data_IF_320169571213
#
_entry.id   IF_320169571213
#
_cell.length_a   1.000
_cell.length_b   1.000
_cell.length_c   1.000
_cell.angle_alpha   90.00
_cell.angle_beta   90.00
_cell.angle_gamma   90.00
#
_symmetry.space_group_name_H-M   'P 1'
#
loop_
_entity.id
_entity.type
_entity.pdbx_description
1 polymer ?
#
# COMPACT_ATOMS: atom_id res chain seq x y z
N UNK A 1 -17.99 -13.55 -32.20
CA UNK A 1 -18.30 -15.11 -31.88
C UNK A 1 -16.51 -15.95 -32.22
N UNK A 2 -15.98 -16.55 -31.83
CA UNK A 2 -15.17 -17.81 -31.91
C UNK A 2 -15.29 -18.28 -33.16
N UNK A 3 -14.63 -18.35 -34.17
CA UNK A 3 -14.53 -19.55 -35.46
C UNK A 3 -13.72 -20.68 -35.28
N UNK A 4 -13.87 -21.52 -36.24
CA UNK A 4 -12.64 -22.54 -36.24
C UNK A 4 -11.41 -22.02 -36.70
N UNK A 5 -11.11 -20.99 -37.15
CA UNK A 5 -9.45 -20.17 -37.46
C UNK A 5 -9.33 -19.17 -36.66
N UNK A 6 -9.96 -19.22 -35.57
CA UNK A 6 -9.67 -17.97 -34.66
C UNK A 6 -8.07 -18.88 -33.76
N UNK A 7 -7.17 -17.83 -34.01
CA UNK A 7 -6.07 -18.08 -33.27
C UNK A 7 -6.42 -17.87 -31.65
N UNK A 8 -6.27 -19.05 -31.03
CA UNK A 8 -7.01 -19.00 -29.49
C UNK A 8 -5.19 -19.23 -28.32
N UNK A 9 -5.14 -18.91 -27.49
CA UNK A 9 -3.97 -18.76 -26.60
C UNK A 9 -4.72 -19.57 -25.13
N UNK A 10 -4.63 -20.21 -24.31
CA UNK A 10 -4.70 -20.60 -23.27
C UNK A 10 -3.68 -20.84 -22.37
N UNK A 11 -3.71 -20.36 -21.10
CA UNK A 11 -2.59 -20.09 -20.21
C UNK A 11 -2.82 -20.99 -19.08
N UNK A 12 -3.97 -21.75 -18.82
CA UNK A 12 -3.85 -22.48 -17.12
C UNK A 12 -3.45 -24.19 -18.45
N UNK A 13 -3.04 -24.35 -19.65
CA UNK A 13 -2.34 -25.13 -19.17
C UNK A 13 -2.91 -25.97 -20.99
N UNK A 14 -2.64 -27.54 -21.46
CA UNK A 14 -2.49 -28.36 -22.75
C UNK A 14 -3.85 -28.66 -22.88
N UNK A 15 -4.88 -29.06 -21.59
CA UNK A 15 -6.01 -29.58 -21.23
C UNK A 15 -7.25 -28.69 -21.70
N UNK A 16 -6.80 -27.41 -21.50
CA UNK A 16 -7.53 -26.35 -21.88
C UNK A 16 -7.77 -26.29 -23.15
N UNK A 17 -6.62 -25.71 -23.88
CA UNK A 17 -6.25 -26.02 -25.42
C UNK A 17 -6.61 -27.57 -26.02
N UNK A 18 -6.51 -28.34 -25.95
CA UNK A 18 -7.60 -30.12 -26.35
C UNK A 18 -8.95 -29.75 -25.80
N UNK A 19 -9.72 -29.22 -25.26
CA UNK A 19 -10.98 -28.91 -24.38
C UNK A 19 -11.43 -27.87 -25.81
N UNK A 20 -10.90 -26.46 -26.07
CA UNK A 20 -11.07 -25.38 -27.32
C UNK A 20 -11.34 -26.26 -28.37
N UNK A 21 -10.29 -26.77 -28.26
CA UNK A 21 -10.22 -27.62 -30.04
C UNK A 21 -11.17 -29.07 -30.47
N UNK A 22 -11.40 -29.45 -29.29
CA UNK A 22 -12.63 -30.32 -29.27
C UNK A 22 -13.96 -29.76 -29.45
N UNK A 23 -14.06 -28.11 -28.95
CA UNK A 23 -15.35 -27.15 -29.38
C UNK A 23 -15.06 -26.65 -30.39
N UNK A 24 -14.53 -27.26 -31.37
CA UNK A 24 -14.16 -26.50 -33.01
C UNK A 24 -13.07 -25.51 -33.13
N UNK A 25 -12.74 -24.46 -31.93
CA UNK A 25 -11.10 -23.88 -32.21
C UNK A 25 -9.91 -24.52 -32.16
N UNK A 26 -9.91 -25.54 -33.92
CA UNK A 26 -8.31 -25.75 -33.82
C UNK A 26 -7.30 -24.83 -33.91
N UNK A 27 -7.57 -23.75 -34.12
CA UNK A 27 -5.97 -22.97 -33.41
C UNK A 27 -5.77 -22.57 -32.57
N UNK A 28 -6.56 -23.10 -31.13
CA UNK A 28 -6.61 -22.77 -30.05
C UNK A 28 -4.91 -23.91 -29.55
N UNK A 29 -3.98 -22.83 -29.07
CA UNK A 29 -2.65 -23.41 -28.43
C UNK A 29 -2.83 -22.85 -26.91
N UNK A 30 -1.48 -23.85 -26.23
CA UNK A 30 -1.62 -23.27 -24.12
C UNK A 30 0.13 -22.57 -24.35
N UNK A 31 0.27 -22.36 -23.62
CA UNK A 31 1.20 -21.53 -23.24
C UNK A 31 1.71 -22.98 -21.82
N UNK A 32 3.22 -23.47 -21.91
CA UNK A 32 4.02 -24.03 -21.08
C UNK A 32 5.57 -24.13 -20.77
N UNK A 33 5.55 -24.00 -19.41
CA UNK A 33 7.18 -24.65 -19.19
C UNK A 33 7.66 -25.68 -20.71
N UNK A 34 7.12 -26.38 -20.55
CA UNK A 34 7.67 -27.67 -21.46
C UNK A 34 6.79 -27.58 -23.04
N UNK A 35 7.02 -27.27 -24.40
CA UNK A 35 6.77 -27.64 -25.37
C UNK A 35 6.39 -28.70 -25.45
N UNK A 36 4.90 -28.86 -25.85
CA UNK A 36 4.66 -30.38 -26.63
C UNK A 36 3.31 -30.15 -27.47
N UNK A 37 3.90 -30.24 -28.79
CA UNK A 37 3.46 -30.04 -30.08
C UNK A 37 2.28 -31.22 -30.19
N UNK A 38 1.13 -31.12 -30.72
CA UNK A 38 0.48 -29.85 -31.17
C UNK A 38 -0.40 -28.87 -29.98
N UNK A 39 0.02 -28.89 -28.93
CA UNK A 39 -1.03 -28.48 -27.93
C UNK A 39 -0.60 -27.45 -27.12
N UNK A 40 0.21 -27.86 -27.10
CA UNK A 40 1.60 -26.61 -26.31
C UNK A 40 2.97 -25.64 -26.96
N UNK A 41 2.58 -24.27 -26.95
CA UNK A 41 4.29 -24.05 -27.10
C UNK A 41 4.79 -23.58 -25.83
N UNK A 42 6.36 -23.50 -25.96
CA UNK A 42 7.25 -23.16 -24.51
C UNK A 42 7.19 -21.59 -24.73
N UNK A 43 6.57 -21.05 -23.20
CA UNK A 43 6.73 -19.58 -23.07
C UNK A 43 6.56 -19.68 -20.89
N UNK A 44 6.91 -18.10 -21.04
CA UNK A 44 6.37 -18.13 -19.58
C UNK A 44 5.61 -17.03 -19.38
N UNK A 45 5.28 -16.51 -18.04
CA UNK A 45 4.64 -15.58 -17.61
C UNK A 45 5.08 -14.44 -18.20
N UNK A 46 6.09 -14.25 -18.27
CA UNK A 46 6.55 -12.65 -18.41
C UNK A 46 6.86 -11.97 -19.65
N UNK A 47 7.07 -13.26 -20.92
CA UNK A 47 7.04 -13.24 -22.16
C UNK A 47 6.48 -14.70 -22.77
N UNK A 48 5.16 -14.10 -22.93
CA UNK A 48 4.28 -14.91 -23.80
C UNK A 48 4.74 -14.90 -25.36
N UNK A 49 4.96 -16.29 -26.19
CA UNK A 49 5.97 -16.12 -27.33
C UNK A 49 4.95 -16.48 -28.76
N UNK A 50 4.28 -14.96 -28.47
CA UNK A 50 2.96 -14.39 -29.30
C UNK A 50 3.67 -13.23 -29.82
N UNK A 51 3.80 -12.29 -31.17
CA UNK A 51 3.63 -10.91 -31.69
C UNK A 51 2.62 -10.32 -31.08
N UNK A 52 2.76 -8.82 -31.14
CA UNK A 52 2.28 -8.24 -30.19
C UNK A 52 0.94 -7.88 -31.35
N UNK A 53 -0.71 -8.24 -30.91
CA UNK A 53 -2.02 -7.81 -31.23
C UNK A 53 -1.92 -9.21 -32.30
N UNK A 54 -1.72 -10.19 -31.88
CA UNK A 54 -1.41 -11.54 -33.15
C UNK A 54 -2.76 -12.57 -32.50
N UNK A 55 -3.27 -12.51 -31.24
CA UNK A 55 -4.11 -13.68 -31.09
C UNK A 55 -5.65 -13.11 -30.61
N UNK A 56 -6.55 -14.17 -31.20
CA UNK A 56 -8.06 -13.35 -31.08
C UNK A 56 -8.71 -13.67 -29.87
N UNK A 57 -8.36 -14.56 -29.24
CA UNK A 57 -9.13 -15.54 -27.76
C UNK A 57 -8.14 -15.17 -26.81
N UNK A 58 -7.99 -15.54 -25.65
CA UNK A 58 -7.32 -15.48 -24.51
C UNK A 58 -8.05 -16.26 -23.20
N UNK A 59 -8.08 -17.78 -23.49
CA UNK A 59 -8.43 -18.10 -21.78
C UNK A 59 -7.23 -18.08 -21.31
N UNK A 60 -7.60 -18.03 -19.63
CA UNK A 60 -6.66 -17.86 -18.51
C UNK A 60 -7.43 -18.15 -17.19
N UNK A 61 -7.58 -19.86 -17.66
CA UNK A 61 -8.33 -20.95 -16.42
C UNK A 61 -6.92 -21.19 -15.28
N UNK A 62 -7.43 -20.28 -13.98
CA UNK A 62 -6.27 -20.50 -13.01
C UNK A 62 -5.17 -19.86 -13.25
N UNK A 63 -5.06 -19.54 -14.22
CA UNK A 63 -3.57 -18.80 -14.66
C UNK A 63 -3.40 -17.95 -13.83
N UNK A 64 -3.64 -16.73 -13.34
CA UNK A 64 -3.72 -15.54 -12.25
C UNK A 64 -3.42 -16.15 -11.29
N UNK A 65 -4.04 -17.42 -10.92
CA UNK A 65 -4.34 -17.93 -9.34
C UNK A 65 -2.45 -18.39 -8.93
N UNK A 66 -2.49 -19.04 -10.07
CA UNK A 66 -0.92 -20.01 -10.40
C UNK A 66 0.39 -19.12 -10.22
N UNK A 67 -0.02 -17.99 -11.18
CA UNK A 67 1.47 -16.85 -11.05
C UNK A 67 1.73 -16.32 -9.95
N UNK A 68 3.40 -16.57 -9.88
CA UNK A 68 3.68 -15.29 -8.89
C UNK A 68 3.80 -14.07 -9.61
N UNK A 69 3.97 -14.05 -10.74
CA UNK A 69 4.05 -12.67 -11.57
C UNK A 69 2.76 -12.58 -12.29
N UNK A 70 1.76 -12.22 -11.54
CA UNK A 70 0.15 -11.73 -12.44
C UNK A 70 0.16 -10.44 -13.14
N UNK A 71 0.63 -9.53 -12.79
CA UNK A 71 1.03 -8.27 -13.83
C UNK A 71 1.49 -8.36 -14.90
N UNK A 72 2.19 -9.20 -14.66
CA UNK A 72 3.22 -9.64 -16.02
C UNK A 72 2.32 -10.37 -16.72
N UNK A 73 1.79 -11.37 -16.57
CA UNK A 73 1.12 -12.42 -17.29
C UNK A 73 -0.18 -11.54 -18.16
N UNK A 74 -0.94 -10.25 -17.18
CA UNK A 74 -1.97 -9.91 -17.29
C UNK A 74 -1.53 -8.96 -18.70
N UNK A 75 -0.28 -8.12 -18.74
CA UNK A 75 0.42 -7.06 -19.43
C UNK A 75 0.42 -8.12 -20.82
N UNK A 76 1.43 -9.18 -20.58
CA UNK A 76 1.61 -9.87 -21.72
C UNK A 76 0.38 -10.30 -22.67
N UNK A 77 -0.57 -10.79 -21.69
CA UNK A 77 -2.09 -11.32 -22.21
C UNK A 77 -2.70 -9.91 -23.05
N UNK A 78 -2.81 -8.86 -22.82
CA UNK A 78 -3.10 -7.76 -23.09
C UNK A 78 -2.06 -7.51 -24.45
N UNK A 79 -0.89 -7.41 -24.07
CA UNK A 79 -0.28 -7.56 -25.27
C UNK A 79 -0.54 -7.64 -26.38
N UNK A 80 -0.43 -9.63 -26.25
CA UNK A 80 -0.73 -10.24 -27.67
C UNK A 80 -2.31 -10.22 -28.52
N UNK A 81 -2.68 -9.84 -27.25
CA UNK A 81 -4.32 -9.68 -27.74
C UNK A 81 -4.97 -8.66 -28.76
N UNK A 82 -5.37 -8.86 -29.53
CA UNK A 82 -5.92 -7.74 -31.09
C UNK A 82 -7.15 -7.36 -30.01
N UNK A 83 -7.00 -6.01 -31.33
CA UNK A 83 -8.18 -4.91 -30.95
C UNK A 83 -9.72 -5.91 -30.91
N UNK A 84 -10.69 -5.63 -30.05
CA UNK A 84 -11.53 -6.46 -29.80
C UNK A 84 -11.58 -7.92 -29.60
N UNK A 85 -10.69 -8.39 -29.74
CA UNK A 85 -10.38 -9.85 -28.45
C UNK A 85 -10.27 -10.22 -27.44
N UNK A 86 -10.56 -11.04 -27.50
CA UNK A 86 -11.78 -11.12 -25.73
C UNK A 86 -10.62 -12.02 -24.87
N UNK A 87 -10.84 -11.58 -23.39
CA UNK A 87 -10.04 -12.66 -22.35
C UNK A 87 -11.06 -12.86 -21.42
N UNK A 88 -10.61 -14.41 -21.74
CA UNK A 88 -11.54 -14.89 -20.50
C UNK A 88 -10.76 -15.14 -19.17
N UNK A 89 -11.28 -14.87 -17.59
CA UNK A 89 -10.18 -15.36 -16.62
C UNK A 89 -11.14 -16.34 -15.99
N UNK A 90 -10.91 -17.11 -15.59
CA UNK A 90 -11.32 -18.19 -14.32
C UNK A 90 -10.68 -17.76 -13.18
N UNK A 91 -11.07 -17.63 -11.97
CA UNK A 91 -10.39 -17.32 -10.56
C UNK A 91 -11.10 -18.03 -9.71
N UNK A 92 -10.11 -18.76 -8.80
CA UNK A 92 -10.63 -19.06 -7.66
C UNK A 92 -10.89 -17.68 -6.55
N UNK A 93 -9.73 -16.89 -6.83
CA UNK A 93 -9.55 -15.62 -5.80
C UNK A 93 -10.95 -14.12 -6.49
N UNK A 94 -10.16 -12.96 -6.22
CA UNK A 94 -11.38 -11.38 -6.57
C UNK A 94 -12.65 -12.02 -5.74
N UNK A 95 -13.14 -12.40 -5.07
CA UNK A 95 -14.61 -13.11 -4.26
C UNK A 95 -15.12 -11.58 -3.30
N UNK A 96 -13.92 -10.78 -2.94
CA UNK A 96 -14.56 -9.54 -2.64
C UNK A 96 -14.29 -8.52 -3.39
N UNK A 97 -14.83 -7.33 -3.12
CA UNK A 97 -15.12 -5.88 -4.10
C UNK A 97 -13.39 -5.54 -3.82
N UNK A 98 -12.98 -5.44 -2.67
CA UNK A 98 -11.22 -4.83 -3.26
C UNK A 98 -10.13 -5.80 -4.02
N UNK A 99 -10.39 -7.30 -4.03
CA UNK A 99 -9.48 -8.31 -5.03
C UNK A 99 -10.39 -8.38 -6.48
N UNK A 100 -11.23 -7.82 -6.57
CA UNK A 100 -12.25 -7.88 -7.75
C UNK A 100 -11.58 -6.28 -8.58
N UNK A 101 -11.74 -5.66 -8.03
CA UNK A 101 -11.11 -4.23 -8.24
C UNK A 101 -9.70 -4.11 -8.78
N UNK A 102 -8.80 -4.66 -8.26
CA UNK A 102 -7.61 -5.10 -8.40
C UNK A 102 -7.12 -6.08 -8.93
N UNK A 103 -7.95 -6.89 -9.86
CA UNK A 103 -7.88 -7.83 -10.50
C UNK A 103 -8.28 -6.95 -11.48
N UNK A 104 -9.17 -6.23 -11.55
CA UNK A 104 -9.59 -5.70 -13.30
C UNK A 104 -7.99 -4.32 -13.26
N UNK A 105 -7.75 -3.94 -12.34
CA UNK A 105 -6.49 -2.76 -12.35
C UNK A 105 -4.97 -3.32 -13.63
N UNK A 106 -5.39 -4.83 -13.41
CA UNK A 106 -4.39 -5.33 -13.94
C UNK A 106 -4.33 -5.57 -15.42
N UNK A 107 -5.59 -5.46 -15.85
CA UNK A 107 -6.01 -4.93 -16.92
C UNK A 107 -6.55 -3.61 -17.89
N UNK A 108 -5.48 -2.20 -17.44
CA UNK A 108 -5.42 -1.00 -17.94
C UNK A 108 -6.41 -0.97 -19.70
N UNK A 109 -6.02 -1.61 -20.17
CA UNK A 109 -6.29 -1.93 -21.89
C UNK A 109 -7.63 -2.56 -22.39
N UNK A 110 -8.07 -3.31 -21.09
CA UNK A 110 -9.28 -3.98 -21.27
C UNK A 110 -10.43 -3.49 -20.56
N UNK A 111 -11.76 -3.41 -21.21
CA UNK A 111 -12.73 -3.56 -20.45
C UNK A 111 -13.70 -4.11 -19.91
N UNK A 112 -14.15 -4.64 -18.84
CA UNK A 112 -14.78 -5.52 -18.66
C UNK A 112 -16.41 -5.84 -19.23
N UNK A 113 -16.65 -6.93 -19.99
CA UNK A 113 -17.74 -6.90 -20.23
C UNK A 113 -19.03 -7.81 -19.52
N UNK A 114 -18.30 -8.52 -18.85
CA UNK A 114 -19.06 -9.23 -17.94
C UNK A 114 -18.57 -10.10 -16.31
N UNK A 115 -18.87 -10.21 -15.39
CA UNK A 115 -18.49 -11.14 -14.10
C UNK A 115 -19.45 -11.96 -13.56
N UNK A 116 -19.20 -12.98 -13.45
CA UNK A 116 -20.22 -14.15 -13.08
C UNK A 116 -19.90 -14.54 -11.93
N UNK A 117 -20.14 -15.33 -10.84
CA UNK A 117 -19.62 -16.25 -10.01
C UNK A 117 -19.91 -17.55 -10.39
N UNK A 118 -19.98 -18.52 -10.12
CA UNK A 118 -20.07 -20.22 -10.43
C UNK A 118 -19.57 -21.15 -9.17
N UNK A 119 -20.52 -21.96 -8.76
CA UNK A 119 -20.30 -23.12 -7.43
C UNK A 119 -20.20 -24.50 -8.23
N UNK A 120 -18.48 -24.91 -7.95
CA UNK A 120 -18.66 -26.10 -8.22
C UNK A 120 -19.32 -26.83 -7.55
N UNK A 121 -19.39 -28.12 -7.78
CA UNK A 121 -19.90 -29.35 -7.28
C UNK A 121 -19.67 -29.48 -6.04
N UNK A 122 -18.32 -29.03 -5.37
CA UNK A 122 -17.52 -29.13 -4.22
C UNK A 122 -17.23 -28.36 -3.50
N UNK A 123 -18.44 -27.09 -3.83
CA UNK A 123 -18.54 -26.45 -3.35
C UNK A 123 -17.33 -25.29 -2.90
N UNK A 124 -16.77 -24.83 -3.75
CA UNK A 124 -15.47 -24.32 -4.28
C UNK A 124 -16.28 -23.51 -5.30
N UNK A 125 -15.40 -21.80 -5.12
CA UNK A 125 -16.69 -20.85 -5.96
C UNK A 125 -15.70 -20.31 -6.96
N UNK A 126 -15.62 -20.25 -8.48
CA UNK A 126 -14.87 -19.61 -9.27
C UNK A 126 -15.97 -18.41 -9.79
N UNK A 127 -14.59 -17.88 -9.80
CA UNK A 127 -15.13 -15.92 -10.92
C UNK A 127 -14.82 -16.46 -11.72
N UNK A 128 -15.38 -16.17 -12.95
CA UNK A 128 -15.25 -15.81 -14.58
C UNK A 128 -15.60 -14.32 -14.70
N UNK A 129 -14.56 -13.58 -15.32
CA UNK A 129 -14.20 -12.08 -15.87
C UNK A 129 -13.97 -12.33 -17.46
N UNK A 130 -14.76 -12.00 -18.02
CA UNK A 130 -14.40 -11.83 -19.50
C UNK A 130 -14.20 -10.23 -20.20
N UNK A 131 -13.36 -10.13 -20.54
CA UNK A 131 -12.47 -8.79 -20.82
C UNK A 131 -12.42 -8.31 -22.35
N UNK A 132 -13.01 -7.16 -23.22
CA UNK A 132 -12.67 -7.10 -24.60
C UNK A 132 -11.62 -5.88 -24.61
N UNK A 133 -10.82 -6.16 -25.32
CA UNK A 133 -9.75 -4.77 -26.12
C UNK A 133 -10.18 -3.93 -26.66
N UNK A 134 -10.14 -2.77 -25.94
CA UNK A 134 -10.84 -1.24 -27.23
C UNK A 134 -9.85 -1.22 -28.01
N UNK A 135 -10.38 -0.64 -29.02
CA UNK A 135 -9.57 -0.26 -30.30
C UNK A 135 -9.39 1.02 -29.93
N UNK A 136 -7.54 1.32 -30.29
CA UNK A 136 -7.19 2.55 -29.48
C UNK A 136 -6.94 3.03 -28.56
N UNK A 137 -6.82 2.41 -27.36
CA UNK A 137 -6.27 2.90 -26.24
C UNK A 137 -4.97 2.43 -26.24
N UNK A 138 -3.46 2.78 -26.90
CA UNK A 138 -2.54 3.26 -26.43
C UNK A 138 -1.70 3.10 -25.02
N UNK A 139 -1.16 1.78 -24.97
CA UNK A 139 -0.66 1.84 -23.25
C UNK A 139 0.45 3.72 -23.14
N UNK A 140 0.12 4.44 -23.49
CA UNK A 140 0.55 5.81 -23.05
C UNK A 140 -0.60 7.34 -22.45
N UNK A 141 -1.58 6.54 -22.12
CA UNK A 141 -2.69 7.38 -21.56
C UNK A 141 -2.57 7.01 -20.20
N UNK A 142 -1.85 7.28 -19.67
CA UNK A 142 -2.18 7.49 -18.31
C UNK A 142 -3.54 8.36 -17.81
N UNK A 143 -4.13 7.42 -17.28
CA UNK A 143 -5.27 7.61 -16.06
C UNK A 143 -6.35 9.29 -17.13
N UNK A 144 -6.99 8.59 -17.86
CA UNK A 144 -8.38 9.57 -18.47
C UNK A 144 -9.56 8.84 -17.39
N UNK A 145 -9.66 9.13 -16.60
CA UNK A 145 -11.20 9.06 -15.42
C UNK A 145 -12.17 9.03 -16.82
N UNK A 146 -13.19 8.44 -17.13
CA UNK A 146 -14.39 8.60 -17.70
C UNK A 146 -15.26 9.40 -17.44
N UNK A 147 -15.11 10.41 -17.16
CA UNK A 147 -15.82 11.74 -16.78
C UNK A 147 -17.54 11.43 -17.46
N UNK A 148 -18.16 11.32 -16.83
CA UNK A 148 -19.76 11.73 -16.64
C UNK A 148 -20.09 13.12 -16.15
N UNK A 149 -20.33 14.63 -16.86
CA UNK A 149 -21.05 15.68 -15.57
C UNK A 149 -20.40 16.30 -14.88
N UNK A 150 -20.45 17.76 -15.41
CA UNK A 150 -20.46 19.18 -14.49
C UNK A 150 -19.02 19.54 -14.22
N UNK A 151 -18.35 20.26 -14.63
CA UNK A 151 -17.76 21.16 -14.57
C UNK A 151 -18.41 22.19 -13.56
N UNK A 152 -18.19 22.56 -12.06
CA UNK A 152 -18.70 23.29 -11.60
C UNK A 152 -17.04 23.63 -10.72
N UNK A 153 -16.53 24.95 -10.83
CA UNK A 153 -15.22 25.36 -9.84
C UNK A 153 -15.67 25.49 -8.27
N UNK A 154 -15.01 24.54 -7.64
CA UNK A 154 -14.83 24.52 -6.35
C UNK A 154 -13.60 23.17 -5.71
N UNK A 155 -12.61 23.97 -5.40
CA UNK A 155 -11.51 23.81 -5.01
C UNK A 155 -11.78 22.00 -3.83
N UNK A 156 -12.05 21.10 -3.92
CA UNK A 156 -12.56 20.54 -3.25
C UNK A 156 -11.05 19.29 -3.48
N UNK A 157 -10.84 18.98 -2.05
CA UNK A 157 -9.66 17.83 -1.47
C UNK A 157 -9.76 17.04 -2.74
N UNK A 158 -8.25 16.33 -3.09
CA UNK A 158 -8.88 15.11 -3.76
C UNK A 158 -8.95 13.98 -3.15
N UNK A 159 -10.54 14.15 -3.20
CA UNK A 159 -10.80 12.51 -2.72
C UNK A 159 -10.36 11.47 -3.68
N UNK A 160 -9.52 9.91 -2.71
CA UNK A 160 -9.39 9.41 -3.48
C UNK A 160 -10.46 9.09 -4.60
N UNK A 161 -10.35 9.33 -5.79
CA UNK A 161 -11.55 9.02 -6.98
C UNK A 161 -12.21 7.54 -6.87
N UNK A 162 -13.70 7.67 -5.96
CA UNK A 162 -14.64 7.08 -5.59
C UNK A 162 -14.46 5.44 -5.61
N UNK A 163 -13.87 4.94 -4.45
CA UNK A 163 -13.88 3.32 -4.77
C UNK A 163 -14.63 3.26 -3.40
N UNK A 164 -15.73 2.96 -3.78
CA UNK A 164 -17.09 2.64 -3.01
C UNK A 164 -16.12 1.35 -2.08
N UNK A 165 -15.68 0.45 -2.29
CA UNK A 165 -15.06 -0.48 -2.24
C UNK A 165 -14.47 -0.80 -0.68
N UNK A 166 -13.81 0.73 -0.45
CA UNK A 166 -12.95 1.14 0.33
C UNK A 166 -13.19 1.45 1.56
N UNK A 167 -14.16 2.67 1.05
CA UNK A 167 -15.23 2.79 2.36
C UNK A 167 -16.34 1.73 3.00
N UNK A 168 -16.18 0.52 1.92
CA UNK A 168 -17.19 -0.79 2.52
C UNK A 168 -15.99 -1.38 3.66
N UNK A 169 -14.45 -1.71 3.18
CA UNK A 169 -13.47 -2.20 4.08
C UNK A 169 -13.78 -1.03 5.57
N UNK A 170 -13.59 0.13 5.39
CA UNK A 170 -13.48 1.10 6.43
C UNK A 170 -14.77 1.02 7.13
N UNK A 171 -16.10 1.16 6.94
CA UNK A 171 -17.39 0.40 7.94
C UNK A 171 -17.06 -1.06 8.71
N UNK A 172 -15.96 -1.56 8.04
CA UNK A 172 -15.42 -3.01 8.92
C UNK A 172 -14.91 -2.78 10.09
N UNK A 173 -13.95 -1.61 9.83
CA UNK A 173 -12.49 -0.88 10.94
C UNK A 173 -13.49 -0.98 12.46
N UNK A 174 -11.77 -1.40 13.20
CA UNK A 174 -12.43 -0.96 14.46
C UNK A 174 -13.08 0.53 14.98
N UNK A 175 -13.86 1.27 15.55
CA UNK A 175 -14.12 2.58 15.85
C UNK A 175 -12.84 3.22 16.57
N UNK A 176 -12.94 4.25 15.57
CA UNK A 176 -11.90 5.50 16.57
C UNK A 176 -12.40 5.41 17.90
N UNK A 177 -11.21 5.45 18.41
CA UNK A 177 -11.75 5.83 20.50
C UNK A 177 -11.50 7.59 20.36
N UNK A 178 -12.92 7.84 20.72
CA UNK A 178 -13.47 8.86 21.14
C UNK A 178 -13.46 10.01 21.99
N UNK A 179 -12.33 9.24 22.89
CA UNK A 179 -11.64 10.08 24.11
C UNK A 179 -10.36 9.92 24.52
N UNK A 180 -9.58 11.00 25.15
CA UNK A 180 -8.42 10.76 25.05
C UNK A 180 -7.89 9.78 26.12
N UNK A 181 -7.48 8.63 26.23
CA UNK A 181 -7.22 7.58 27.08
C UNK A 181 -6.29 7.75 27.99
N UNK A 182 -6.82 7.79 29.42
CA UNK A 182 -6.16 8.44 30.65
C UNK A 182 -5.23 7.15 30.98
N UNK A 183 -5.28 6.04 30.52
CA UNK A 183 -3.36 5.38 30.42
C UNK A 183 -3.61 4.67 28.89
N UNK A 184 -2.87 5.49 28.19
CA UNK A 184 -2.89 5.07 26.69
C UNK A 184 -1.82 3.90 26.57
N UNK A 185 -1.12 3.60 27.23
CA UNK A 185 -0.37 2.03 26.94
C UNK A 185 -1.26 0.79 27.17
N UNK A 186 -2.39 0.89 28.06
CA UNK A 186 -3.20 -0.35 28.32
C UNK A 186 -4.27 -0.28 27.45
N UNK A 187 -4.91 1.30 26.85
CA UNK A 187 -5.94 1.04 25.65
C UNK A 187 -5.06 0.85 24.24
N UNK A 188 -4.34 1.11 24.41
CA UNK A 188 -3.53 0.47 22.88
C UNK A 188 -3.25 -0.56 23.03
N UNK A 189 -2.69 -1.55 23.87
CA UNK A 189 -2.65 -3.30 24.42
C UNK A 189 -4.38 -4.21 23.87
N UNK A 190 -5.42 -3.01 24.46
CA UNK A 190 -6.62 -3.57 23.99
C UNK A 190 -6.99 -3.18 22.58
N UNK A 191 -6.63 -2.05 22.12
CA UNK A 191 -6.92 -2.05 21.11
C UNK A 191 -6.34 -2.50 19.90
N UNK A 192 -4.68 -2.80 19.90
CA UNK A 192 -4.24 -3.83 18.86
C UNK A 192 -4.94 -5.16 18.81
N UNK A 193 -5.59 -5.91 19.79
CA UNK A 193 -6.31 -6.81 19.85
C UNK A 193 -7.49 -6.84 18.86
N UNK A 194 -8.12 -5.79 18.47
CA UNK A 194 -9.65 -5.10 17.95
C UNK A 194 -8.78 -4.53 16.68
N UNK A 195 -7.95 -4.44 16.07
CA UNK A 195 -7.55 -4.03 14.74
C UNK A 195 -8.23 -5.04 13.93
N UNK A 196 -8.72 -4.17 12.81
CA UNK A 196 -9.19 -5.26 11.74
C UNK A 196 -8.30 -4.50 10.43
N UNK A 197 -6.82 -5.51 10.48
CA UNK A 197 -6.23 -5.53 9.19
C UNK A 197 -6.65 -5.98 8.15
N UNK A 198 -6.81 -4.99 7.03
CA UNK A 198 -7.00 -4.99 5.56
C UNK A 198 -6.64 -6.58 5.17
N UNK A 199 -5.59 -7.35 5.12
CA UNK A 199 -5.50 -8.49 4.66
C UNK A 199 -6.44 -9.50 5.61
N UNK A 200 -6.68 -9.04 6.41
CA UNK A 200 -7.61 -9.80 7.15
C UNK A 200 -9.47 -9.72 7.10
N UNK A 201 -9.62 -8.54 6.09
CA UNK A 201 -10.90 -8.14 5.48
C UNK A 201 -11.36 -8.49 4.04
N UNK A 202 -10.06 -8.35 3.00
CA UNK A 202 -10.16 -8.87 1.78
C UNK A 202 -8.82 -9.59 1.25
N UNK A 203 -8.91 -9.84 0.15
CA UNK A 203 -8.13 -10.98 -0.60
C UNK A 203 -6.59 -9.58 -1.30
N UNK A 204 -5.84 -9.62 -0.85
CA UNK A 204 -4.93 -8.72 -1.63
C UNK A 204 -3.98 -9.28 -2.63
N UNK A 205 -3.97 -10.52 -3.08
CA UNK A 205 -3.52 -11.02 -4.33
C UNK A 205 -3.41 -10.62 -5.01
N UNK A 206 -4.43 -9.63 -5.97
CA UNK A 206 -4.10 -9.12 -6.93
C UNK A 206 -3.41 -7.22 -7.26
N UNK A 207 -2.09 -7.87 -6.97
CA UNK A 207 -1.43 -6.54 -6.73
C UNK A 207 0.27 -7.01 -7.35
N UNK A 208 0.34 -5.34 -7.67
CA UNK A 208 1.58 -5.99 -8.52
C UNK A 208 3.08 -6.19 -7.93
N UNK A 209 3.47 -5.01 -6.41
CA UNK A 209 4.11 -5.26 -5.42
C UNK A 209 3.37 -4.85 -3.85
N UNK A 210 4.51 -5.55 -2.79
CA UNK A 210 4.06 -4.90 -1.22
C UNK A 210 4.91 -4.61 -1.09
N UNK A 211 4.41 -3.22 -0.22
CA UNK A 211 5.22 -2.10 0.36
C UNK A 211 5.42 -1.60 1.61
N UNK A 212 5.79 -1.75 2.48
CA UNK A 212 5.95 -1.06 3.84
C UNK A 212 6.85 0.05 3.99
N UNK A 213 6.42 1.23 4.39
CA UNK A 213 7.11 2.29 4.64
C UNK A 213 6.64 2.55 5.88
N UNK A 214 8.13 2.42 6.90
CA UNK A 214 7.71 3.01 8.34
C UNK A 214 8.49 4.28 8.48
N UNK A 215 8.11 5.52 8.66
CA UNK A 215 7.58 6.70 8.63
C UNK A 215 8.60 7.18 10.27
N UNK A 216 9.32 7.50 10.44
CA UNK A 216 10.19 7.28 11.87
C UNK A 216 10.05 6.18 12.12
N UNK A 217 11.48 5.77 11.74
CA UNK A 217 11.20 4.10 12.10
C UNK A 217 12.62 3.85 13.02
N UNK A 218 13.39 5.16 13.76
CA UNK A 218 13.98 4.57 15.10
C UNK A 218 15.03 3.49 14.57
N UNK A 219 15.13 2.46 15.04
CA UNK A 219 15.54 1.16 14.88
C UNK A 219 14.70 0.10 14.35
N UNK A 220 15.66 -0.64 13.99
CA UNK A 220 14.59 -1.62 13.46
C UNK A 220 13.82 -2.72 14.06
N UNK A 221 13.99 -2.83 15.34
CA UNK A 221 13.25 -3.67 16.41
C UNK A 221 12.05 -2.52 16.96
N UNK A 222 12.37 -1.19 16.35
CA UNK A 222 10.61 -0.36 16.76
C UNK A 222 9.43 -0.65 16.40
N UNK A 223 9.41 -1.03 14.92
CA UNK A 223 8.07 -1.68 14.36
C UNK A 223 8.48 -2.93 13.29
N UNK A 224 9.59 -2.17 12.14
CA UNK A 224 9.61 -3.50 11.51
C UNK A 224 9.77 -4.77 11.75
N UNK A 225 10.95 -4.80 12.89
CA UNK A 225 11.09 -6.19 13.39
C UNK A 225 10.62 -6.97 14.61
N UNK A 226 10.06 -5.64 15.11
CA UNK A 226 8.69 -6.29 16.26
C UNK A 226 7.59 -6.55 16.13
N UNK A 227 6.80 -5.88 15.14
CA UNK A 227 5.48 -5.70 15.42
C UNK A 227 5.05 -5.98 13.28
N UNK A 228 5.61 -5.57 12.71
CA UNK A 228 5.27 -5.82 11.11
C UNK A 228 5.66 -7.40 10.75
N UNK A 229 7.00 -7.33 10.91
CA UNK A 229 7.39 -8.64 10.54
C UNK A 229 6.79 -9.97 11.28
N UNK A 230 6.46 -10.32 12.53
CA UNK A 230 6.26 -10.83 13.53
C UNK A 230 4.41 -10.95 13.37
N UNK A 231 3.66 -9.96 13.06
CA UNK A 231 2.65 -9.72 13.32
C UNK A 231 1.21 -9.42 12.38
N UNK A 232 1.91 -8.39 11.48
CA UNK A 232 1.45 -7.76 10.30
C UNK A 232 0.69 -9.28 9.18
N UNK A 233 -0.26 -9.21 8.96
CA UNK A 233 -0.68 -10.87 8.07
C UNK A 233 -0.75 -10.28 6.93
N UNK A 234 0.42 -10.62 6.21
CA UNK A 234 0.97 -10.55 4.29
C UNK A 234 0.00 -11.81 3.84
N UNK A 235 -0.74 -12.32 4.06
CA UNK A 235 -1.39 -13.62 2.85
C UNK A 235 -0.24 -14.15 2.38
N UNK A 236 1.08 -14.40 2.68
CA UNK A 236 1.81 -14.99 2.35
C UNK A 236 2.40 -14.28 1.15
N UNK A 237 2.72 -13.05 0.97
CA UNK A 237 3.20 -12.09 0.02
C UNK A 237 4.75 -11.81 0.63
N UNK A 238 5.45 -11.18 0.05
CA UNK A 238 6.87 -10.68 0.16
C UNK A 238 6.88 -8.99 -0.20
N UNK A 239 7.10 -8.29 1.10
CA UNK A 239 7.14 -6.64 1.16
C UNK A 239 8.41 -6.52 1.01
N UNK A 240 8.29 -5.64 0.17
CA UNK A 240 9.54 -4.51 -0.15
C UNK A 240 9.26 -3.57 1.20
N UNK A 241 11.01 -2.98 2.32
CA UNK A 241 10.57 -2.37 3.01
C UNK A 241 11.09 -1.00 3.02
N UNK A 242 10.88 0.06 3.18
CA UNK A 242 11.51 1.21 3.36
C UNK A 242 11.51 1.67 4.86
N UNK A 243 12.33 2.23 5.55
CA UNK A 243 12.84 2.75 6.90
C UNK A 243 13.08 4.39 6.69
N UNK A 244 12.41 5.07 7.08
CA UNK A 244 12.67 6.47 7.01
C UNK A 244 12.81 6.91 8.46
N UNK A 245 13.95 7.26 8.50
CA UNK A 245 14.75 7.77 9.85
C UNK A 245 15.92 9.21 9.47
N UNK A 246 15.85 10.21 10.79
CA UNK A 246 16.00 10.71 10.72
C UNK A 246 17.51 11.24 11.13
N UNK A 247 17.87 10.80 12.47
CA UNK A 247 18.60 10.56 13.25
C UNK A 247 19.63 9.45 12.96
N UNK A 248 20.76 9.84 12.60
CA UNK A 248 22.29 9.36 11.97
C UNK A 248 22.53 7.63 13.25
N UNK A 249 21.85 8.20 14.17
CA UNK A 249 22.45 7.16 15.28
C UNK A 249 22.13 5.95 15.18
N UNK A 250 20.86 5.62 14.33
CA UNK A 250 20.09 4.71 14.11
C UNK A 250 20.74 4.19 12.85
N UNK A 251 21.24 4.77 11.88
CA UNK A 251 21.32 4.32 10.51
C UNK A 251 22.41 2.99 10.20
N UNK A 252 23.57 3.14 10.93
CA UNK A 252 24.13 1.61 10.39
C UNK A 252 23.83 0.84 11.08
N UNK A 253 22.82 0.45 11.96
CA UNK A 253 22.09 -0.45 12.03
C UNK A 253 21.51 -1.18 11.25
N UNK A 254 20.83 -0.54 9.71
CA UNK A 254 20.24 -1.35 8.65
C UNK A 254 21.25 -1.52 8.16
N UNK A 255 22.06 -1.06 7.76
CA UNK A 255 23.19 -1.58 6.69
C UNK A 255 23.42 -2.81 6.65
N UNK A 256 23.18 -3.68 7.91
CA UNK A 256 23.22 -5.09 7.81
C UNK A 256 21.93 -5.91 7.70
N UNK A 257 20.76 -4.65 7.53
CA UNK A 257 19.52 -6.10 7.80
C UNK A 257 18.87 -5.81 6.19
N UNK A 258 19.10 -7.13 5.41
CA UNK A 258 18.83 -8.09 4.23
C UNK A 258 17.10 -7.21 4.39
N UNK A 259 16.59 -6.56 2.61
CA UNK A 259 15.29 -6.47 2.54
C UNK A 259 14.37 -5.34 3.35
N UNK A 260 15.66 -4.08 3.70
CA UNK A 260 15.26 -2.72 4.24
C UNK A 260 16.18 -2.07 3.62
N UNK A 261 15.10 -1.32 3.13
CA UNK A 261 16.43 0.16 2.35
C UNK A 261 15.76 1.16 2.72
N UNK A 262 16.95 1.92 3.64
CA UNK A 262 16.93 2.63 4.45
C UNK A 262 16.61 4.48 3.57
N UNK A 263 16.24 5.12 4.16
CA UNK A 263 15.73 6.46 3.94
C UNK A 263 16.22 7.94 5.43
N UNK A 264 17.62 7.85 4.53
CA UNK A 264 18.01 8.85 6.02
C UNK A 264 17.80 10.01 5.90
N UNK A 265 16.64 10.44 6.04
CA UNK A 265 15.96 12.16 5.74
C UNK A 265 14.77 11.42 6.65
N UNK A 266 14.45 13.28 7.35
CA UNK A 266 13.34 13.53 8.21
C UNK A 266 11.79 13.67 6.70
N UNK A 267 11.00 12.66 6.89
CA UNK A 267 9.91 12.85 6.26
C UNK A 267 9.18 14.17 6.85
N UNK A 268 9.00 14.98 5.08
CA UNK A 268 8.58 16.38 5.47
C UNK A 268 7.86 16.73 3.89
N UNK A 269 7.26 18.08 4.21
CA UNK A 269 6.48 18.42 3.15
C UNK A 269 7.26 19.20 1.90
N UNK A 270 8.33 19.69 1.87
CA UNK A 270 8.83 19.61 1.21
C UNK A 270 10.64 19.45 0.88
N UNK A 271 11.83 19.34 -0.16
CA UNK A 271 12.91 19.28 -0.26
C UNK A 271 13.75 20.41 1.03
N UNK A 272 14.02 20.16 1.89
CA UNK A 272 14.68 21.40 2.77
C UNK A 272 15.88 20.38 3.84
N UNK A 273 16.68 21.16 4.25
CA UNK A 273 17.50 21.27 5.82
C UNK A 273 16.77 21.90 6.81
N UNK A 274 16.27 20.82 7.61
CA UNK A 274 15.39 20.93 8.90
C UNK A 274 16.32 21.05 10.12
N UNK A 275 15.98 21.97 11.72
CA UNK A 275 16.33 21.80 12.65
C UNK A 275 15.75 20.74 13.25
N UNK A 276 16.43 19.52 13.94
CA UNK A 276 15.70 18.60 14.46
C UNK A 276 16.36 18.23 15.95
N UNK A 277 15.55 18.68 16.72
CA UNK A 277 16.05 18.45 18.30
C UNK A 277 15.67 16.84 18.73
N UNK A 278 17.10 16.56 19.74
CA UNK A 278 16.73 14.99 20.09
C UNK A 278 17.01 15.47 21.70
N UNK A 279 15.73 15.26 22.09
CA UNK A 279 15.70 14.75 23.83
C UNK A 279 16.48 14.02 23.96
N UNK A 280 17.18 14.37 25.71
CA UNK A 280 17.55 13.33 25.98
C UNK A 280 16.51 12.54 27.11
N UNK A 281 16.46 11.41 27.22
CA UNK A 281 15.84 10.16 27.61
C UNK A 281 15.75 10.92 29.42
N UNK A 282 14.96 10.75 29.80
CA UNK A 282 14.57 11.58 31.39
C UNK A 282 15.59 12.03 32.46
N UNK A 283 15.83 13.07 33.10
CA UNK A 283 16.65 13.66 33.60
C UNK A 283 16.67 12.75 35.16
N UNK A 284 17.29 11.67 35.26
CA UNK A 284 17.36 10.76 36.23
C UNK A 284 18.58 10.29 36.54
N UNK A 285 19.70 10.22 35.97
CA UNK A 285 20.98 9.80 36.41
C UNK A 285 22.14 10.60 35.62
N UNK A 286 22.66 11.85 36.07
CA UNK A 286 23.75 12.17 36.04
C UNK A 286 24.99 10.96 36.72
N UNK A 287 25.10 9.82 35.32
CA UNK A 287 26.31 9.44 36.08
C UNK A 287 27.56 9.83 34.95
N UNK A 288 28.48 9.90 35.63
CA UNK A 288 29.65 10.89 35.61
C UNK A 288 30.29 11.19 33.99
N UNK A 289 30.96 12.31 33.99
CA UNK A 289 31.26 13.03 32.73
C UNK A 289 33.00 11.78 32.74
N UNK A 290 32.46 10.52 32.21
CA UNK A 290 33.27 10.00 30.63
C UNK A 290 32.83 8.77 30.37
N UNK A 291 31.49 8.80 28.98
CA UNK A 291 32.02 7.77 28.03
C UNK A 291 31.47 7.94 26.78
N UNK A 292 32.57 8.57 26.06
CA UNK A 292 31.88 8.55 24.55
C UNK A 292 31.61 7.02 23.94
N UNK A 293 30.38 6.90 24.15
CA UNK A 293 29.55 5.68 23.58
C UNK A 293 28.16 5.63 24.57
N UNK A 294 27.09 6.45 24.18
CA UNK A 294 25.74 6.29 24.65
C UNK A 294 24.91 5.19 24.39
N UNK A 295 24.82 4.21 24.72
CA UNK A 295 23.88 3.27 24.15
C UNK A 295 22.26 3.96 24.19
N UNK A 296 22.04 3.06 22.80
CA UNK A 296 20.74 3.67 22.24
C UNK A 296 19.59 3.77 22.98
N UNK A 297 19.40 2.57 23.70
CA UNK A 297 18.66 2.44 25.18
C UNK A 297 18.10 3.90 26.13
N UNK A 298 18.72 4.92 25.74
CA UNK A 298 18.53 6.40 26.58
C UNK A 298 18.51 7.39 25.72
N UNK A 299 17.98 7.40 24.24
CA UNK A 299 18.12 8.52 23.76
C UNK A 299 16.75 9.07 23.44
N UNK A 300 15.76 9.81 23.23
CA UNK A 300 14.75 10.14 22.88
C UNK A 300 14.61 10.11 21.81
N UNK A 301 13.18 9.86 20.73
CA UNK A 301 13.49 10.17 19.51
C UNK A 301 13.67 12.39 19.49
N UNK A 302 13.71 12.07 18.02
CA UNK A 302 14.02 13.44 17.94
C UNK A 302 12.52 13.76 16.86
N UNK A 303 12.68 15.31 17.10
CA UNK A 303 11.29 16.36 16.33
C UNK A 303 12.09 17.02 15.96
N UNK A 304 11.03 17.60 14.75
CA UNK A 304 11.83 18.68 13.91
C UNK A 304 10.94 20.03 14.30
N UNK A 305 12.10 21.50 14.52
CA UNK A 305 11.80 22.17 15.14
C UNK A 305 10.94 23.49 13.88
N UNK A 306 9.97 24.07 14.30
CA UNK A 306 9.72 24.75 12.77
C UNK A 306 10.20 26.02 13.47
N UNK A 307 10.20 27.05 12.65
CA UNK A 307 10.55 28.43 13.11
C UNK A 307 10.00 28.92 13.93
N UNK A 308 8.87 28.94 14.48
CA UNK A 308 7.83 29.43 15.26
C UNK A 308 8.19 28.92 16.16
N UNK A 309 8.71 27.44 16.74
CA UNK A 309 9.13 26.36 17.73
C UNK A 309 10.21 26.99 18.61
N UNK A 310 11.43 27.64 17.63
CA UNK A 310 12.44 27.98 18.02
C UNK A 310 12.45 29.21 18.74
N UNK A 311 11.82 30.10 18.72
CA UNK A 311 11.54 31.49 19.83
C UNK A 311 11.32 31.35 20.85
N UNK A 312 10.27 29.96 21.25
CA UNK A 312 9.74 30.29 22.84
C UNK A 312 10.47 28.68 23.96
N UNK A 313 11.33 28.81 23.47
CA UNK A 313 12.01 27.33 24.41
C UNK A 313 13.29 27.31 24.28
N UNK A 314 13.83 27.35 25.87
CA UNK A 314 15.03 26.98 26.74
C UNK A 314 15.26 25.38 26.03
N UNK A 315 15.73 25.22 24.76
CA UNK A 315 16.58 23.75 24.19
C UNK A 315 17.45 23.17 25.36
N UNK A 316 16.68 21.84 26.30
CA UNK A 316 17.56 21.31 26.43
C UNK A 316 18.14 20.03 25.94
N UNK A 317 18.01 19.82 24.60
CA UNK A 317 17.96 19.10 23.60
C UNK A 317 19.14 18.83 22.45
N UNK A 318 19.86 18.33 22.29
CA UNK A 318 20.40 18.25 21.37
C UNK A 318 20.13 18.56 19.73
N UNK A 319 20.29 20.01 19.54
CA UNK A 319 19.87 20.47 17.99
C UNK A 319 21.22 19.74 16.69
N UNK A 320 20.48 19.06 15.82
CA UNK A 320 21.10 18.67 14.52
C UNK A 320 20.47 19.34 13.65
N UNK A 321 20.76 19.62 12.65
CA UNK A 321 20.61 19.85 10.92
C UNK A 321 20.18 18.57 10.42
N UNK A 322 19.17 17.94 9.78
CA UNK A 322 18.93 16.90 8.99
C UNK A 322 18.78 17.14 8.00
N UNK A 323 19.07 16.64 6.93
CA UNK A 323 18.05 16.51 5.06
C UNK A 323 16.69 16.18 5.47
N UNK A 324 15.88 16.61 4.92
CA UNK A 324 14.18 16.51 4.84
C UNK A 324 13.94 16.17 3.79
N UNK A 325 12.88 15.42 3.43
CA UNK A 325 12.39 15.17 1.67
C UNK A 325 10.41 15.24 1.96
N UNK A 326 10.30 15.84 0.67
CA UNK A 326 9.11 15.73 0.51
C UNK A 326 8.20 13.92 0.35
N UNK A 327 8.01 13.89 1.23
CA UNK A 327 7.50 12.51 1.63
C UNK A 327 5.98 11.78 0.39
N UNK A 328 5.33 13.12 0.06
CA UNK A 328 4.20 13.09 -0.96
C UNK A 328 4.81 12.76 -2.03
N UNK A 329 5.97 14.01 -2.75
CA UNK A 329 6.40 13.24 -4.20
C UNK A 329 7.17 11.89 -3.62
N UNK A 330 8.01 11.78 -3.48
CA UNK A 330 8.14 10.31 -2.95
C UNK A 330 7.24 9.33 -3.21
N UNK A 331 6.32 9.11 -2.46
CA UNK A 331 5.06 8.13 -2.69
C UNK A 331 5.23 8.05 -4.11
N UNK A 332 4.78 9.01 -4.91
CA UNK A 332 4.40 9.29 -6.23
C UNK A 332 4.77 8.53 -7.38
N UNK A 333 6.21 8.74 -6.57
CA UNK A 333 7.49 8.06 -7.28
C UNK A 333 7.95 6.46 -7.67
N UNK A 334 7.67 6.37 -6.44
CA UNK A 334 8.06 5.08 -5.94
C UNK A 334 7.12 3.66 -5.89
N UNK A 335 5.94 4.17 -5.84
CA UNK A 335 4.40 3.30 -5.58
C UNK A 335 3.33 4.07 -6.71
N UNK A 336 2.60 3.07 -6.96
CA UNK A 336 1.57 3.29 -7.95
C UNK A 336 0.39 2.22 -7.43
N UNK A 337 -1.10 2.96 -8.00
CA UNK A 337 -2.20 2.25 -7.48
C UNK A 337 -2.44 0.79 -7.95
N UNK A 338 -1.62 0.55 -8.27
CA UNK A 338 -1.58 -1.24 -8.73
C UNK A 338 -0.25 -1.72 -7.36
N UNK A 339 -0.20 -1.03 -6.59
CA UNK A 339 0.79 -1.63 -5.61
C UNK A 339 -0.10 -2.04 -4.48
N UNK A 340 0.19 -2.86 -3.31
CA UNK A 340 -0.38 -2.40 -2.14
C UNK A 340 0.81 -2.17 -1.17
N UNK A 341 0.22 -0.64 -0.10
CA UNK A 341 0.69 0.08 0.43
C UNK A 341 0.58 -0.16 1.86
N UNK A 342 1.60 -0.48 2.47
CA UNK A 342 1.06 -0.26 4.04
C UNK A 342 2.22 0.61 4.43
N UNK A 343 1.85 1.71 5.73
CA UNK A 343 2.50 2.54 6.34
C UNK A 343 2.13 2.85 7.64
N UNK A 344 3.59 3.07 8.31
CA UNK A 344 3.35 3.38 9.82
C UNK A 344 4.03 4.40 9.96
N UNK A 345 3.30 5.63 10.80
CA UNK A 345 3.70 6.74 10.99
C UNK A 345 3.71 7.24 12.37
N UNK A 346 5.13 7.53 12.61
CA UNK A 346 5.21 7.98 13.93
C UNK A 346 6.43 9.08 14.21
N UNK A 347 6.07 10.47 13.77
CA UNK A 347 7.36 11.68 13.72
C UNK A 347 7.09 12.50 14.53
N UNK A 348 6.49 12.70 15.78
CA UNK A 348 6.93 13.59 17.14
C UNK A 348 6.32 14.47 16.66
N UNK A 349 4.93 14.73 16.22
CA UNK A 349 4.10 16.21 16.09
C UNK A 349 3.82 16.46 14.47
N UNK A 350 5.17 16.05 13.85
CA UNK A 350 4.89 16.78 12.33
C UNK A 350 3.50 16.14 11.58
N UNK A 351 2.87 14.80 12.02
CA UNK A 351 1.80 14.80 11.47
C UNK A 351 0.37 15.17 10.90
N UNK A 352 0.33 16.82 11.89
CA UNK A 352 0.02 18.15 11.10
C UNK A 352 0.01 18.60 9.93
N UNK A 353 1.65 18.56 9.99
CA UNK A 353 2.20 18.92 8.67
C UNK A 353 1.80 18.12 7.12
N UNK A 354 2.64 16.47 7.75
CA UNK A 354 2.49 15.48 6.98
C UNK A 354 0.94 14.86 6.29
N UNK A 355 0.09 14.99 6.86
CA UNK A 355 -1.56 14.15 7.12
C UNK A 355 -2.17 15.17 5.46
N UNK A 356 -2.21 16.37 5.97
CA UNK A 356 -2.40 17.45 5.18
C UNK A 356 -2.00 17.35 3.85
N UNK A 357 -0.75 17.17 3.79
CA UNK A 357 -0.08 17.47 2.47
C UNK A 357 -0.25 16.35 1.82
N UNK A 358 -0.28 15.03 2.58
CA UNK A 358 -0.84 13.44 1.80
C UNK A 358 -1.87 14.02 0.76
N UNK A 359 -3.11 14.45 2.09
CA UNK A 359 -4.35 14.52 1.41
C UNK A 359 -3.97 15.88 0.54
N UNK A 360 -3.90 16.64 0.50
CA UNK A 360 -4.04 17.75 -0.37
C UNK A 360 -3.05 17.27 -2.03
N UNK A 361 -2.49 16.67 -1.53
CA UNK A 361 -1.65 16.03 -3.11
C UNK A 361 -2.44 15.03 -3.87
N UNK A 362 -3.22 14.29 -3.44
CA UNK A 362 -3.43 12.68 -3.64
C UNK A 362 -2.78 11.65 -3.07
N UNK A 363 -1.48 11.88 -2.43
CA UNK A 363 -0.79 10.96 -2.49
C UNK A 363 -0.99 10.04 -1.38
N UNK A 364 -1.71 10.61 -0.57
CA UNK A 364 -2.58 9.77 0.35
C UNK A 364 -3.17 8.87 -0.17
N UNK A 365 -3.74 8.75 -1.71
CA UNK A 365 -4.81 7.74 -2.24
C UNK A 365 -3.57 6.14 -2.80
N UNK A 366 -2.51 6.59 -2.52
CA UNK A 366 -1.42 5.53 -2.60
C UNK A 366 -1.37 4.37 -1.48
N UNK A 367 -1.98 4.65 -0.45
CA UNK A 367 -1.83 4.32 0.98
C UNK A 367 -3.02 3.03 0.99
N UNK A 368 -2.93 1.83 1.04
CA UNK A 368 -3.74 1.37 1.20
C UNK A 368 -4.54 0.57 2.80
N UNK A 369 -3.10 1.03 3.98
CA UNK A 369 -3.66 1.03 5.25
C UNK A 369 -2.39 1.75 5.73
N UNK A 370 -3.00 2.50 7.03
CA UNK A 370 -1.86 3.42 7.97
C UNK A 370 -1.94 3.34 9.34
N UNK A 371 -1.08 3.26 9.85
CA UNK A 371 -0.62 3.08 11.41
C UNK A 371 -0.34 4.31 11.48
N UNK A 372 -1.17 4.92 12.70
CA UNK A 372 -1.01 6.41 12.96
C UNK A 372 -0.76 7.00 14.36
N UNK A 373 0.45 7.07 14.57
CA UNK A 373 1.02 7.41 15.92
C UNK A 373 0.73 9.06 16.33
N UNK A 374 -0.34 9.53 16.51
CA UNK A 374 -0.55 10.88 16.53
C UNK A 374 0.06 11.54 17.90
N UNK A 375 0.88 12.60 17.82
CA UNK A 375 1.40 13.59 19.14
C UNK A 375 0.92 14.79 19.29
N UNK A 376 0.05 14.74 20.52
CA UNK A 376 -0.50 15.53 21.18
C UNK A 376 -0.56 15.86 22.62
N UNK A 377 -0.55 17.24 23.32
CA UNK A 377 -0.46 17.58 24.42
C UNK A 377 -1.42 16.81 25.80
N UNK A 378 -0.77 15.98 25.81
CA UNK A 378 -1.04 14.61 26.84
C UNK A 378 -1.08 15.06 28.38
N UNK A 379 -1.88 14.46 29.47
CA UNK A 379 -2.25 14.73 30.67
C UNK A 379 -1.25 14.76 31.45
N UNK A 380 0.02 15.48 31.89
CA UNK A 380 1.05 14.88 32.74
C UNK A 380 0.65 13.59 33.73
N UNK A 381 2.05 12.88 34.21
CA UNK A 381 1.51 11.87 34.73
C UNK A 381 2.06 12.74 36.35
N UNK A 382 2.79 13.39 36.61
CA UNK A 382 3.21 14.09 37.77
C UNK A 382 1.95 14.90 38.31
N UNK A 383 1.52 15.46 37.61
CA UNK A 383 0.69 16.76 37.75
C UNK A 383 -0.61 16.81 37.78
N UNK A 384 -1.39 16.40 38.19
CA UNK A 384 -2.68 16.28 38.01
C UNK A 384 -3.50 17.67 37.64
N UNK A 385 -4.17 17.62 36.11
CA UNK A 385 -5.00 18.97 36.49
C UNK A 385 -3.49 20.05 34.99
N UNK A 386 -2.98 19.08 34.52
CA UNK A 386 -1.38 19.95 34.10
C UNK A 386 -1.30 18.79 32.81
N UNK A 387 -1.55 19.63 31.63
CA UNK A 387 -0.66 19.14 30.01
C UNK A 387 0.55 19.43 30.14
N UNK A 388 1.09 18.20 29.43
CA UNK A 388 2.21 18.51 28.19
C UNK A 388 2.64 19.32 27.16
N UNK A 389 3.49 20.26 27.58
CA UNK A 389 3.85 21.24 26.60
C UNK A 389 4.38 20.71 25.68
N UNK A 390 4.76 19.62 25.61
CA UNK A 390 5.60 19.26 24.45
C UNK A 390 4.96 19.23 23.05
N UNK A 391 3.51 19.51 22.75
CA UNK A 391 2.79 19.27 21.41
C UNK A 391 1.78 20.53 22.08
N UNK A 392 1.38 21.19 20.48
CA UNK A 392 0.73 22.50 20.66
C UNK A 392 -0.80 21.78 20.65
N UNK A 393 -1.03 21.01 19.84
CA UNK A 393 -2.15 20.30 19.29
C UNK A 393 -2.79 19.26 20.41
N UNK A 394 -3.83 19.15 20.01
CA UNK A 394 -4.70 18.25 21.24
C UNK A 394 -5.28 17.31 20.85
N UNK A 395 -5.90 16.45 21.89
CA UNK A 395 -6.47 14.82 21.38
C UNK A 395 -7.19 14.76 20.42
N UNK A 396 -8.49 16.17 20.23
CA UNK A 396 -8.77 16.74 19.10
C UNK A 396 -8.79 16.74 18.08
N UNK A 397 -7.78 17.33 17.63
CA UNK A 397 -7.19 17.70 16.57
C UNK A 397 -6.82 16.42 15.60
N UNK A 398 -6.06 15.24 16.79
CA UNK A 398 -5.80 14.16 16.36
C UNK A 398 -7.08 13.37 15.97
N UNK A 399 -8.08 13.29 16.70
CA UNK A 399 -9.69 12.67 15.66
C UNK A 399 -10.09 12.94 14.52
N UNK A 400 -9.70 14.61 14.34
CA UNK A 400 -10.09 14.98 13.38
C UNK A 400 -8.78 14.82 12.36
N UNK A 401 -8.13 14.82 12.27
CA UNK A 401 -6.95 14.02 11.29
C UNK A 401 -7.24 12.26 11.02
N UNK A 402 -7.39 11.31 11.91
CA UNK A 402 -8.07 10.28 11.82
C UNK A 402 -9.13 9.89 11.14
N UNK A 403 -10.31 10.94 11.80
CA UNK A 403 -11.77 10.78 10.51
C UNK A 403 -11.25 11.58 8.78
N UNK A 404 -10.93 12.62 8.85
CA UNK A 404 -10.44 12.44 7.56
C UNK A 404 -9.65 11.82 6.32
N UNK A 405 -8.70 11.46 7.23
CA UNK A 405 -7.84 9.85 6.61
C UNK A 405 -9.22 8.93 5.97
N UNK A 406 -10.29 8.74 7.58
CA UNK A 406 -11.11 7.81 6.70
C UNK A 406 -12.30 8.14 5.80
N UNK A 407 -12.85 8.99 5.67
CA UNK A 407 -13.26 10.19 4.43
C UNK A 407 -12.44 10.25 3.18
N UNK A 408 -11.46 10.10 3.22
CA UNK A 408 -10.49 10.03 1.99
C UNK A 408 -10.35 8.83 1.76
N UNK A 409 -11.27 8.13 2.20
CA UNK A 409 -11.08 6.31 2.05
C UNK A 409 -9.56 5.46 2.48
N UNK A 410 -9.09 6.03 3.27
CA UNK A 410 -7.72 5.09 3.97
C UNK A 410 -8.26 4.25 5.36
N UNK A 411 -7.79 3.08 4.90
CA UNK A 411 -8.10 2.45 6.41
C UNK A 411 -7.09 3.04 7.46
N UNK A 412 -7.21 3.55 8.33
CA UNK A 412 -6.67 4.30 9.30
C UNK A 412 -6.68 3.66 10.76
N UNK A 413 -5.49 3.44 11.47
CA UNK A 413 -5.32 2.64 12.62
C UNK A 413 -4.97 3.60 14.09
N UNK A 414 -5.21 3.75 15.17
CA UNK A 414 -4.80 4.44 16.16
C UNK A 414 -3.61 4.17 16.96
N UNK A 415 -2.78 4.35 16.31
CA UNK A 415 -0.83 3.88 16.69
C UNK A 415 -0.42 4.51 18.12
N UNK A 416 -0.11 3.68 18.97
CA UNK A 416 0.58 4.63 19.97
C UNK A 416 2.02 4.01 20.75
#
# INVERSE_FOLDING_TARGET
MLSASSHAVCLGGAQEAMALRELGVFGAVAVAKKRSPPLAVAGNDHQLPFPDSSVDFIFAGRALDSSKRQADLATEAARIMKPDGHLVVLTSGARDAYSLRSLQALFPSLGLLRSRETNGRDGSTLRELVFRKHAGISSSSTTTSTSSSSLNGNNRASNCTYRDHKHRIIDLAEPLIQEEPAKPWISLKRNIKNIKYLPALADIGFKRRYVYVDVGARSHGSSIGSWFRKQYPKQNHTFEVFAVEADPAFHAEYATKKGVTLLPYAAWVRNETLTFEINGGPAGKKKGANSNARKPGGRGMGRIRTAAGAINGVSSGELRRVPAFDLAEWLKRTVSEQDFVVMKMDVEGTEFDLIPRLIDTGAICLVDELFLECHYNRWQRCCPGVRSPKYESTYGECLELFTSLRDSGVLVHQWW
#
